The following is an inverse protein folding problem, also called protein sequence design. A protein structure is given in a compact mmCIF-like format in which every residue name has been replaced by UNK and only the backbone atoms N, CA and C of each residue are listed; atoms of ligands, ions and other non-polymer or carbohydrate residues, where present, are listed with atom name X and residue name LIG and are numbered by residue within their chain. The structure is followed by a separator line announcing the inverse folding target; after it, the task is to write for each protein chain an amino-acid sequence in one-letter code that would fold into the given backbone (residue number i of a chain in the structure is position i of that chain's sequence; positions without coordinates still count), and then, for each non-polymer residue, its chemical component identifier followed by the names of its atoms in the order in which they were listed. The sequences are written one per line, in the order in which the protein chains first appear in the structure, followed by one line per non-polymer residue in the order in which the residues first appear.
data_IF_738295167020
#
_entry.id   IF_738295167020
#
_cell.length_a   1.000
_cell.length_b   1.000
_cell.length_c   1.000
_cell.angle_alpha   90.00
_cell.angle_beta   90.00
_cell.angle_gamma   90.00
#
_symmetry.space_group_name_H-M   'P 1'
#
loop_
_entity.id
_entity.type
_entity.pdbx_description
1 polymer ?
#
# COMPACT_ATOMS: atom_id res chain seq x y z
N UNK A 1 29.75 -14.68 -5.91
CA UNK A 1 29.41 -14.37 -5.15
C UNK A 1 28.14 -16.00 -4.84
N UNK A 2 27.97 -16.58 -4.02
CA UNK A 2 27.06 -17.47 -3.72
C UNK A 2 25.51 -17.03 -4.04
N UNK A 3 25.28 -17.85 -5.07
CA UNK A 3 23.48 -17.64 -5.74
C UNK A 3 22.72 -17.97 -4.61
N UNK A 4 23.21 -19.03 -3.37
CA UNK A 4 22.21 -18.99 -2.17
C UNK A 4 22.34 -17.81 -1.07
N UNK A 5 23.44 -17.29 -0.84
CA UNK A 5 23.24 -15.53 -0.22
C UNK A 5 22.36 -14.59 -0.75
N UNK A 6 22.55 -14.58 -2.41
CA UNK A 6 21.82 -14.00 -2.80
C UNK A 6 19.97 -13.83 -2.39
N UNK A 7 19.85 -14.96 -2.71
CA UNK A 7 18.60 -15.18 -2.70
C UNK A 7 18.02 -15.52 -1.33
N UNK A 8 18.61 -15.64 -0.48
CA UNK A 8 18.40 -15.30 1.06
C UNK A 8 18.07 -13.61 1.11
N UNK A 9 19.20 -12.91 0.80
CA UNK A 9 18.97 -11.55 0.87
C UNK A 9 17.86 -10.98 0.12
N UNK A 10 17.33 -11.17 -0.93
CA UNK A 10 16.12 -10.88 -1.77
C UNK A 10 15.30 -11.38 -1.44
N UNK A 11 15.03 -12.25 -0.58
CA UNK A 11 13.71 -12.88 -0.16
C UNK A 11 13.52 -12.11 0.82
N UNK A 12 14.50 -12.10 2.12
CA UNK A 12 14.15 -11.19 3.14
C UNK A 12 13.63 -9.68 2.71
N UNK A 13 14.61 -8.89 2.02
CA UNK A 13 14.07 -8.12 1.42
C UNK A 13 12.62 -7.79 1.04
N UNK A 14 12.31 -8.89 0.15
CA UNK A 14 10.93 -8.75 -0.20
C UNK A 14 9.54 -9.14 0.47
N UNK A 15 10.14 -10.05 1.66
CA UNK A 15 9.18 -10.15 2.79
C UNK A 15 9.09 -9.21 3.47
N UNK A 16 10.00 -8.23 3.76
CA UNK A 16 9.34 -6.52 4.56
C UNK A 16 9.19 -6.14 3.34
N UNK A 17 9.33 -6.07 2.39
CA UNK A 17 8.58 -4.91 1.49
C UNK A 17 6.82 -4.78 2.14
N UNK A 18 6.45 -3.41 2.11
CA UNK A 18 5.33 -3.04 2.13
C UNK A 18 4.33 -3.73 1.55
N UNK A 19 2.94 -4.62 1.07
CA UNK A 19 2.05 -4.68 0.57
C UNK A 19 1.61 -3.21 0.30
N UNK A 20 1.37 -2.75 -1.37
CA UNK A 20 0.98 -1.85 -1.86
C UNK A 20 -0.55 -1.78 -2.56
N UNK A 21 -1.49 -1.10 -2.47
CA UNK A 21 -2.47 -1.06 -2.93
C UNK A 21 -2.66 0.05 -3.90
N UNK A 22 -4.01 -0.35 -4.94
CA UNK A 22 -3.90 0.73 -5.66
C UNK A 22 -5.57 1.60 -5.06
N UNK A 23 -5.26 2.81 -5.64
CA UNK A 23 -6.79 3.00 -5.11
C UNK A 23 -8.15 2.65 -5.14
N UNK A 24 -8.22 2.07 -6.12
CA UNK A 24 -8.92 1.20 -6.69
C UNK A 24 -9.41 -0.62 -5.87
N UNK A 25 -8.20 -1.04 -5.65
CA UNK A 25 -8.21 -1.93 -4.71
C UNK A 25 -8.51 -1.80 -3.11
N UNK A 26 -7.77 -0.66 -2.85
CA UNK A 26 -8.41 0.33 -1.52
C UNK A 26 -9.59 0.22 -1.75
N UNK A 27 -10.35 1.09 -2.50
CA UNK A 27 -11.95 1.27 -2.40
C UNK A 27 -12.74 0.02 -2.64
N UNK A 28 -12.16 -1.22 -2.88
CA UNK A 28 -12.88 -2.42 -2.95
C UNK A 28 -12.75 -3.11 -1.30
N UNK A 29 -11.72 -3.09 -0.72
CA UNK A 29 -11.14 -3.87 0.46
C UNK A 29 -11.83 -2.89 1.24
N UNK A 30 -12.10 -1.35 1.36
CA UNK A 30 -12.97 -0.48 2.46
C UNK A 30 -14.53 -0.31 2.07
N UNK A 31 -14.77 -0.77 1.11
CA UNK A 31 -16.12 -0.67 0.61
C UNK A 31 -16.69 0.61 0.41
N UNK A 32 -15.68 1.87 0.10
CA UNK A 32 -16.02 3.08 -0.39
C UNK A 32 -15.60 3.14 -1.66
N UNK A 33 -16.75 4.72 -2.36
CA UNK A 33 -16.79 4.74 -3.56
C UNK A 33 -15.35 5.93 -4.05
N UNK A 34 -15.01 6.75 -4.82
CA UNK A 34 -14.44 7.17 -5.71
C UNK A 34 -14.42 8.06 -4.83
N UNK A 35 -15.49 9.18 -4.70
CA UNK A 35 -15.57 10.20 -4.01
C UNK A 35 -14.41 10.48 -2.40
N UNK A 36 -15.73 9.08 -1.59
CA UNK A 36 -14.85 8.78 -0.62
C UNK A 36 -13.33 8.76 -0.47
N UNK A 37 -13.33 8.02 -1.39
CA UNK A 37 -11.70 7.68 -1.26
C UNK A 37 -11.04 8.52 -1.51
N UNK A 38 -11.11 9.52 -2.48
CA UNK A 38 -10.17 10.67 -2.97
C UNK A 38 -10.24 11.72 -1.73
N UNK A 39 -11.36 11.78 -0.74
CA UNK A 39 -10.93 12.39 0.30
C UNK A 39 -10.70 12.49 0.94
N UNK A 40 -10.74 10.69 1.53
CA UNK A 40 -9.71 10.24 2.82
C UNK A 40 -8.33 10.65 2.20
N UNK A 41 -7.87 10.28 1.00
CA UNK A 41 -6.52 10.75 0.38
C UNK A 41 -6.16 11.60 0.15
N UNK A 42 -6.54 12.43 0.13
CA UNK A 42 -6.42 14.36 0.03
C UNK A 42 -6.41 14.73 1.05
N UNK A 43 -6.98 14.49 2.19
CA UNK A 43 -7.17 15.06 3.56
C UNK A 43 -6.32 14.27 4.15
N UNK A 44 -5.74 13.44 4.01
CA UNK A 44 -4.19 12.37 4.97
C UNK A 44 -5.13 11.69 5.73
N UNK A 45 -6.57 11.61 5.74
CA UNK A 45 -7.07 10.34 7.09
C UNK A 45 -6.80 8.67 6.36
N UNK A 46 -6.37 8.51 5.18
CA UNK A 46 -5.51 7.74 5.07
C UNK A 46 -4.47 7.57 4.30
N UNK A 47 -3.35 8.02 5.24
CA UNK A 47 -1.95 7.91 4.89
C UNK A 47 -1.84 7.31 3.52
N UNK A 48 -0.90 7.65 2.47
CA UNK A 48 -0.39 7.07 1.24
C UNK A 48 0.51 7.62 0.21
N UNK A 49 0.94 6.93 -0.49
CA UNK A 49 1.94 7.84 -1.42
C UNK A 49 1.59 8.29 -2.64
N UNK A 50 1.52 8.86 -3.03
CA UNK A 50 1.36 9.42 -4.34
C UNK A 50 2.59 9.53 -4.79
N UNK A 51 2.80 8.50 -5.93
CA UNK A 51 3.79 8.38 -7.37
C UNK A 51 3.16 8.61 -8.44
N UNK A 52 3.68 9.67 -9.18
CA UNK A 52 3.22 10.70 -10.30
C UNK A 52 1.78 11.05 -9.86
N UNK A 53 0.99 10.38 -10.82
CA UNK A 53 -0.68 10.44 -10.72
C UNK A 53 -1.75 9.60 -10.12
N UNK A 54 -0.41 8.25 -9.47
CA UNK A 54 -1.15 6.96 -8.99
C UNK A 54 -1.14 7.11 -7.57
N UNK A 55 -1.92 6.44 -6.66
CA UNK A 55 -1.80 6.54 -5.46
C UNK A 55 -1.65 4.99 -5.32
N UNK A 56 -0.61 5.08 -3.80
CA UNK A 56 -0.39 3.27 -3.17
C UNK A 56 -0.41 3.64 -2.09
N UNK A 57 -1.10 2.99 -1.44
CA UNK A 57 -1.78 3.04 -0.01
C UNK A 57 -1.72 1.01 0.16
N UNK A 58 -0.70 1.47 1.35
CA UNK A 58 -0.28 0.18 2.26
C UNK A 58 -0.83 -0.72 2.83
N UNK A 59 -1.01 -1.39 3.17
CA UNK A 59 -1.67 -2.59 3.80
C UNK A 59 -1.75 -2.20 5.43
N UNK A 60 -0.71 -1.37 5.93
CA UNK A 60 -0.69 -1.00 7.45
C UNK A 60 -1.41 0.42 7.45
N UNK A 61 -1.57 1.00 6.38
CA UNK A 61 -2.55 2.04 6.34
C UNK A 61 -4.40 2.03 6.54
N UNK A 62 -4.13 0.66 5.44
CA UNK A 62 -5.85 0.68 5.53
C UNK A 62 -5.75 -0.25 6.84
N UNK A 63 -5.03 -1.43 7.40
CA UNK A 63 -5.02 -1.77 8.75
C UNK A 63 -5.81 -0.66 10.06
N UNK A 64 -4.68 0.35 10.00
CA UNK A 64 -4.61 1.49 10.84
C UNK A 64 -6.28 2.36 10.76
N UNK A 65 -6.68 2.45 9.63
CA UNK A 65 -7.82 2.74 9.09
C UNK A 65 -9.30 2.36 9.64
N UNK A 66 -9.20 0.86 9.64
CA UNK A 66 -9.96 0.14 9.89
C UNK A 66 -9.84 -0.46 11.04
N UNK A 67 -8.90 0.06 12.04
CA UNK A 67 -8.88 -0.29 13.49
C UNK A 67 -9.83 0.32 14.50
#
# INVERSE_FOLDING_TARGET
MPSENYNELHEQKMERLPVLFTSAEAMEVLGVGKNTMYRLLNSGELPAIRIGRNWRISFESIQSFIS
#
